data_IF_830393938524
#
_entry.id   IF_830393938524
#
_cell.length_a   1.000
_cell.length_b   1.000
_cell.length_c   1.000
_cell.angle_alpha   90.00
_cell.angle_beta   90.00
_cell.angle_gamma   90.00
#
_symmetry.space_group_name_H-M   'P 1'
#
loop_
_entity.id
_entity.type
_entity.pdbx_description
1 polymer ?
#
# COMPACT_ATOMS: atom_id res chain seq x y z
N UNK A 1 -7.04 -7.93 -9.98
CA UNK A 1 -6.06 -8.54 -8.58
C UNK A 1 -5.53 -7.63 -9.03
N UNK A 2 -5.05 -6.48 -7.80
CA UNK A 2 -3.77 -5.34 -7.79
C UNK A 2 -2.63 -5.54 -8.38
N UNK A 3 -2.37 -6.43 -8.25
CA UNK A 3 -0.62 -7.03 -8.84
C UNK A 3 -0.87 -7.36 -10.89
N UNK A 4 -2.19 -7.00 -11.42
CA UNK A 4 -2.00 -7.43 -12.93
C UNK A 4 -1.24 -6.90 -13.55
N UNK A 5 -0.87 -5.20 -13.51
CA UNK A 5 -0.42 -4.43 -13.92
C UNK A 5 0.90 -4.28 -13.75
N UNK A 6 1.20 -5.28 -13.11
CA UNK A 6 3.26 -5.11 -12.55
C UNK A 6 3.58 -6.37 -13.25
N UNK A 7 4.48 -5.62 -14.05
CA UNK A 7 5.60 -6.58 -14.85
C UNK A 7 6.58 -6.83 -14.82
N UNK A 8 7.70 -7.79 -14.72
CA UNK A 8 8.55 -8.13 -14.52
C UNK A 8 10.38 -7.15 -14.96
N UNK A 9 9.98 -6.20 -15.69
CA UNK A 9 10.87 -5.01 -15.82
C UNK A 9 10.72 -3.95 -14.90
N UNK A 10 9.66 -3.67 -14.28
CA UNK A 10 9.39 -2.51 -13.65
C UNK A 10 9.88 -3.03 -11.90
N UNK A 11 11.00 -1.48 -12.16
CA UNK A 11 11.48 -1.17 -11.12
C UNK A 11 10.22 -1.50 -9.06
N UNK A 12 10.83 -1.63 -8.36
CA UNK A 12 10.13 -1.65 -7.49
C UNK A 12 9.55 -0.26 -6.49
N UNK A 13 10.05 0.44 -7.73
CA UNK A 13 9.70 2.18 -7.50
C UNK A 13 8.27 2.39 -8.48
N UNK A 14 8.22 1.56 -9.61
CA UNK A 14 7.48 1.31 -10.34
C UNK A 14 6.00 0.74 -9.74
N UNK A 15 6.91 -0.89 -8.99
CA UNK A 15 5.77 -1.59 -9.09
C UNK A 15 4.58 -1.07 -7.46
N UNK A 16 5.55 -0.47 -6.60
CA UNK A 16 4.88 0.53 -5.60
C UNK A 16 3.62 1.79 -6.03
N UNK A 17 3.84 2.32 -7.48
CA UNK A 17 2.93 3.18 -7.83
C UNK A 17 2.26 2.86 -8.47
N UNK A 18 2.00 1.92 -9.53
CA UNK A 18 1.44 0.86 -10.05
C UNK A 18 0.08 0.20 -9.02
N UNK A 19 0.96 -0.23 -7.97
CA UNK A 19 0.30 -0.73 -6.77
C UNK A 19 -0.41 -0.15 -6.02
N UNK A 20 -0.17 0.87 -5.82
CA UNK A 20 -1.34 2.40 -4.81
C UNK A 20 -2.45 2.68 -5.79
N UNK A 21 -1.81 3.21 -6.55
CA UNK A 21 -2.70 3.24 -8.04
C UNK A 21 -4.42 2.36 -8.08
N UNK A 22 -3.73 1.00 -8.08
CA UNK A 22 -4.65 -0.15 -8.41
C UNK A 22 -5.49 -0.45 -7.35
N UNK A 23 -4.80 -0.31 -6.27
CA UNK A 23 -4.95 -0.37 -4.67
C UNK A 23 -6.70 0.32 -4.29
N UNK A 24 -5.81 1.87 -4.79
CA UNK A 24 -7.10 3.32 -4.53
C UNK A 24 -8.18 3.09 -5.61
N UNK A 25 -8.25 2.48 -6.49
CA UNK A 25 -9.38 2.46 -7.91
C UNK A 25 -9.84 1.23 -7.39
N UNK A 26 -9.26 -0.08 -7.01
CA UNK A 26 -10.14 -1.16 -6.04
C UNK A 26 -11.18 -1.18 -5.16
N UNK A 27 -10.46 -0.36 -3.54
CA UNK A 27 -11.17 0.06 -2.83
C UNK A 27 -12.70 1.30 -3.46
N UNK A 28 -12.21 2.34 -4.37
CA UNK A 28 -13.48 2.87 -4.28
C UNK A 28 -14.42 2.01 -4.79
N UNK A 29 -14.43 1.16 -5.69
CA UNK A 29 -15.14 0.31 -6.43
C UNK A 29 -16.09 -0.92 -4.86
N UNK A 30 -15.26 -1.15 -4.58
CA UNK A 30 -15.37 -2.30 -3.36
C UNK A 30 -15.81 -1.14 -1.84
N UNK A 31 -15.68 -0.32 -1.59
CA UNK A 31 -15.99 0.91 -0.24
C UNK A 31 -15.97 -0.56 1.22
N UNK A 32 -17.00 -1.00 1.01
CA UNK A 32 -17.42 -2.07 1.82
C UNK A 32 -16.30 -3.19 2.74
N UNK A 33 -15.26 -3.46 1.97
CA UNK A 33 -13.77 -4.13 2.29
C UNK A 33 -13.85 -3.55 3.73
N UNK A 34 -13.44 -2.04 3.57
CA UNK A 34 -12.76 -2.09 4.88
C UNK A 34 -14.02 -2.02 5.93
N UNK A 35 -14.89 -2.34 6.20
CA UNK A 35 -15.82 -2.37 6.95
C UNK A 35 -16.05 -4.04 7.73
N UNK A 36 -15.47 -5.18 6.30
CA UNK A 36 -15.09 -6.33 6.81
C UNK A 36 -14.43 -6.07 7.12
N UNK A 37 -13.09 -5.84 7.02
CA UNK A 37 -11.76 -5.74 7.61
C UNK A 37 -11.79 -5.50 9.16
N UNK A 38 -12.60 -4.20 9.28
CA UNK A 38 -12.75 -3.83 11.02
C UNK A 38 -13.88 -4.72 11.51
N UNK A 39 -14.91 -5.23 11.07
CA UNK A 39 -15.89 -6.29 11.78
C UNK A 39 -14.98 -7.19 12.01
N UNK A 40 -14.43 -7.85 11.20
CA UNK A 40 -13.36 -8.91 11.53
C UNK A 40 -12.46 -8.90 13.05
N UNK A 41 -12.23 -7.70 12.92
CA UNK A 41 -11.57 -7.51 14.13
C UNK A 41 -12.42 -7.59 15.91
N UNK A 42 -13.76 -7.36 15.64
CA UNK A 42 -14.70 -7.46 16.64
C UNK A 42 -15.02 -8.89 16.81
N UNK A 43 -15.61 -9.55 15.43
CA UNK A 43 -16.18 -11.25 15.18
C UNK A 43 -14.76 -12.41 15.91
N UNK A 44 -13.89 -11.61 14.94
CA UNK A 44 -12.50 -12.88 15.18
C UNK A 44 -11.03 -12.22 14.81
N UNK A 45 -10.95 -11.69 16.01
CA UNK A 45 -9.49 -11.53 16.50
C UNK A 45 -8.33 -11.83 15.32
N UNK A 46 -8.63 -13.33 15.40
CA UNK A 46 -7.45 -14.19 14.22
C UNK A 46 -7.55 -14.02 13.15
N UNK A 47 -9.14 -14.00 12.57
CA UNK A 47 -9.34 -13.57 10.95
C UNK A 47 -8.57 -12.02 10.97
N UNK A 48 -8.63 -11.12 11.75
CA UNK A 48 -7.93 -9.70 11.55
C UNK A 48 -6.41 -9.81 11.70
N UNK A 49 -5.64 -10.34 12.27
CA UNK A 49 -4.11 -10.76 12.64
C UNK A 49 -3.79 -11.32 11.14
N UNK A 50 -4.54 -12.54 10.62
CA UNK A 50 -4.33 -13.53 9.44
C UNK A 50 -3.99 -12.71 8.13
N UNK A 51 -5.12 -11.52 7.94
CA UNK A 51 -5.13 -10.57 7.27
C UNK A 51 -3.84 -9.78 7.33
N UNK A 52 -3.59 -9.25 7.98
CA UNK A 52 -2.39 -8.20 8.04
C UNK A 52 -1.15 -9.29 8.10
N UNK A 53 -0.83 -10.17 8.48
CA UNK A 53 0.19 -11.15 8.43
C UNK A 53 0.18 -11.81 6.94
N UNK A 54 -0.91 -12.28 6.12
CA UNK A 54 -0.67 -12.61 4.92
C UNK A 54 -0.39 -11.45 4.09
N UNK A 55 -0.90 -10.43 4.33
CA UNK A 55 -0.13 -9.10 3.40
C UNK A 55 1.13 -9.23 3.42
N UNK A 56 1.91 -8.85 4.56
CA UNK A 56 3.10 -8.70 4.94
C UNK A 56 3.71 -9.73 4.18
N UNK A 57 3.62 -10.97 4.88
CA UNK A 57 4.72 -12.20 4.12
C UNK A 57 4.29 -11.95 2.67
N UNK A 58 3.80 -11.82 1.43
CA UNK A 58 3.46 -11.43 0.39
C UNK A 58 4.67 -10.64 -0.37
N UNK A 59 4.84 -9.02 0.64
CA UNK A 59 5.36 -8.34 0.47
C UNK A 59 6.87 -8.58 0.74
N UNK A 60 7.09 -9.23 1.61
CA UNK A 60 8.36 -9.90 2.28
C UNK A 60 9.59 -10.19 1.02
N UNK A 61 8.94 -11.13 0.04
CA UNK A 61 9.92 -11.98 -0.57
C UNK A 61 9.83 -10.35 -2.04
N UNK A 62 9.62 -9.67 -2.04
CA UNK A 62 9.81 -8.63 -2.95
C UNK A 62 9.95 -7.75 -2.69
N UNK A 63 10.67 -7.27 -1.79
CA UNK A 63 11.36 -6.41 -0.79
C UNK A 63 12.38 -6.74 -0.66
N UNK A 64 12.86 -7.85 -0.30
CA UNK A 64 13.96 -8.76 -0.11
C UNK A 64 14.81 -8.62 -1.36
N UNK A 65 13.92 -9.36 -2.17
CA UNK A 65 14.58 -8.69 -3.53
C UNK A 65 14.95 -7.82 -4.24
N UNK A 66 14.13 -7.09 -3.43
CA UNK A 66 14.67 -5.45 -4.25
C UNK A 66 15.73 -4.59 -3.55
N UNK A 67 15.93 -4.96 -1.82
CA UNK A 67 17.17 -4.78 -0.76
C UNK A 67 18.09 -5.19 -2.07
N UNK A 68 18.32 -6.28 -2.64
CA UNK A 68 19.60 -7.02 -2.92
C UNK A 68 20.10 -6.31 -4.48
N UNK A 69 19.22 -5.72 -4.99
CA UNK A 69 19.18 -5.10 -6.21
C UNK A 69 19.81 -3.91 -6.08
N UNK A 70 19.31 -3.15 -4.46
CA UNK A 70 19.81 -1.57 -4.00
C UNK A 70 18.44 -0.86 -4.42
N UNK A 71 17.50 -1.28 -4.70
CA UNK A 71 16.36 -0.22 -5.13
C UNK A 71 15.70 0.36 -3.75
N UNK A 72 15.99 -0.27 -2.72
CA UNK A 72 15.37 0.45 -1.55
C UNK A 72 15.87 0.09 -0.66
N UNK A 73 15.63 0.81 0.71
CA UNK A 73 16.51 1.08 1.77
C UNK A 73 17.35 -0.60 2.39
N UNK A 74 18.14 -1.00 3.01
CA UNK A 74 18.50 -2.11 3.80
C UNK A 74 17.93 -2.30 5.20
N UNK A 75 16.53 -2.30 5.41
CA UNK A 75 16.10 -1.86 7.07
C UNK A 75 15.21 -3.99 6.86
N UNK A 76 14.80 -4.11 8.21
CA UNK A 76 13.47 -5.05 8.58
C UNK A 76 12.77 -5.25 7.57
N UNK A 77 12.35 -5.81 6.95
CA UNK A 77 11.35 -6.04 5.69
C UNK A 77 9.89 -5.87 6.31
N UNK A 78 10.01 -6.76 7.36
CA UNK A 78 8.63 -6.56 7.89
C UNK A 78 7.75 -5.34 8.42
N UNK A 79 8.92 -4.35 9.04
CA UNK A 79 8.83 -3.33 9.45
C UNK A 79 8.52 -2.02 8.07
N UNK A 80 9.42 -2.30 6.93
CA UNK A 80 8.99 -1.59 5.45
C UNK A 80 7.32 -2.06 5.26
N UNK A 81 7.14 -3.61 5.30
CA UNK A 81 6.14 -4.01 4.94
C UNK A 81 4.95 -3.36 5.59
N UNK A 82 4.57 -3.49 6.86
CA UNK A 82 3.64 -2.91 7.31
C UNK A 82 3.67 -1.45 7.29
N UNK A 83 5.00 -0.27 7.23
CA UNK A 83 4.54 0.85 7.07
C UNK A 83 3.69 1.00 5.08
N UNK A 84 4.65 0.39 4.22
CA UNK A 84 4.13 0.82 2.90
C UNK A 84 2.32 0.55 3.15
N UNK A 85 2.11 -0.84 3.71
CA UNK A 85 0.89 -1.04 3.80
C UNK A 85 -0.20 0.02 4.76
N UNK A 86 0.69 0.18 6.18
CA UNK A 86 -0.04 1.89 6.64
C UNK A 86 -0.39 2.77 5.91
N UNK A 87 0.49 2.82 5.05
CA UNK A 87 0.47 4.29 3.99
C UNK A 87 -0.67 4.16 3.48
N UNK A 88 -0.55 3.03 2.52
CA UNK A 88 -1.56 3.03 1.76
C UNK A 88 -2.73 2.56 2.11
N UNK A 89 -3.23 2.29 3.22
CA UNK A 89 -4.66 1.49 4.39
C UNK A 89 -5.44 3.49 4.48
N UNK A 90 -4.32 4.08 5.06
CA UNK A 90 -4.62 5.21 5.29
C UNK A 90 -5.40 6.21 4.42
N UNK A 91 -4.51 6.59 3.32
CA UNK A 91 -4.43 7.26 2.25
C UNK A 91 -5.73 6.79 1.38
N UNK A 92 -6.00 5.49 0.86
CA UNK A 92 -7.39 5.01 0.91
C UNK A 92 -7.81 5.07 1.49
N UNK A 93 -8.12 5.43 3.28
CA UNK A 93 -9.38 5.77 4.28
C UNK A 93 -9.65 7.30 3.67
N UNK A 94 -8.80 8.15 3.71
CA UNK A 94 -9.05 9.66 3.58
C UNK A 94 -9.62 9.97 2.41
N UNK A 95 -9.18 9.46 1.14
CA UNK A 95 -9.62 10.00 -0.61
C UNK A 95 -10.54 9.05 -0.78
N UNK A 96 -11.52 7.92 -0.31
CA UNK A 96 -12.34 7.03 -0.77
C UNK A 96 -12.79 6.59 0.10
N UNK A 97 -13.21 6.93 1.41
CA UNK A 97 -14.25 6.27 2.69
C UNK A 97 -14.83 7.75 3.19
N UNK A 98 -13.47 8.96 3.15
CA UNK A 98 -14.02 9.56 3.79
C UNK A 98 -14.65 10.60 3.06
N UNK A 99 -13.75 10.89 1.38
CA UNK A 99 -14.28 11.60 1.03
C UNK A 99 -15.22 11.12 -0.29
N UNK A 100 -16.38 12.25 -0.65
CA UNK A 100 -17.80 11.31 -1.67
C UNK A 100 -17.22 11.78 -3.01
N UNK A 101 -16.15 12.57 -3.58
CA UNK A 101 -15.48 12.97 -4.74
C UNK A 101 -15.24 11.53 -5.46
N UNK A 102 -16.33 11.19 -5.98
CA UNK A 102 -15.83 10.34 -6.59
C UNK A 102 -15.44 10.21 -8.27
N UNK A 103 -15.47 11.21 -8.62
CA UNK A 103 -14.94 12.03 -10.25
C UNK A 103 -13.01 12.47 -10.24
N UNK A 104 -12.82 12.65 -8.92
CA UNK A 104 -11.33 12.84 -8.80
C UNK A 104 -10.60 11.92 -9.13
N UNK A 105 -9.52 11.89 -9.95
CA UNK A 105 -8.40 10.91 -10.35
C UNK A 105 -7.15 10.80 -9.12
N UNK A 106 -6.59 10.05 -8.64
CA UNK A 106 -5.80 9.78 -7.52
C UNK A 106 -4.49 9.65 -8.03
N UNK A 107 -4.34 10.28 -9.32
CA UNK A 107 -2.85 10.57 -10.05
C UNK A 107 -2.20 11.31 -8.65
N UNK A 108 -2.52 12.40 -8.80
CA UNK A 108 -1.89 13.49 -7.71
C UNK A 108 -1.52 13.20 -6.48
N UNK A 109 -2.56 12.31 -5.81
CA UNK A 109 -2.27 11.65 -4.47
C UNK A 109 -1.13 10.58 -4.64
N UNK A 110 -1.64 9.58 -5.97
CA UNK A 110 -0.16 8.80 -5.98
C UNK A 110 1.16 9.53 -6.19
N UNK A 111 1.35 10.26 -7.01
CA UNK A 111 2.55 10.95 -6.77
C UNK A 111 3.38 11.87 -5.65
N UNK A 112 2.31 12.37 -4.85
CA UNK A 112 2.81 12.70 -3.60
C UNK A 112 3.51 11.84 -2.77
N UNK A 113 2.04 10.66 -2.86
CA UNK A 113 2.79 9.53 -1.87
C UNK A 113 4.45 8.73 -2.05
N UNK A 114 4.23 8.81 -3.44
CA UNK A 114 5.34 7.97 -4.25
C UNK A 114 6.83 9.12 -4.55
N UNK A 115 6.71 10.55 -4.18
CA UNK A 115 8.06 11.45 -3.95
C UNK A 115 8.15 11.17 -2.15
N UNK A 116 7.05 11.40 -1.27
CA UNK A 116 7.77 11.14 0.40
C UNK A 116 7.97 10.10 0.07
N UNK A 117 7.97 8.89 -0.43
CA UNK A 117 8.75 7.57 -0.17
C UNK A 117 10.41 7.57 -0.76
N UNK A 118 10.16 8.41 -1.89
CA UNK A 118 11.89 8.66 -2.56
C UNK A 118 12.06 9.54 -1.68
N UNK A 119 11.84 10.73 -1.04
CA UNK A 119 12.83 11.79 -0.64
C UNK A 119 12.69 11.55 0.85
N UNK A 120 11.97 11.12 1.42
CA UNK A 120 11.49 11.28 2.80
C UNK A 120 10.51 12.41 3.12
N UNK A 121 10.13 12.63 4.94
CA UNK A 121 9.71 13.88 5.13
C UNK A 121 10.39 14.82 6.05
N UNK A 122 11.87 14.32 6.37
CA UNK A 122 12.66 15.98 6.96
C UNK A 122 13.12 16.53 5.75
N UNK A 123 12.85 17.46 5.78
CA UNK A 123 14.11 18.67 4.96
C UNK A 123 15.10 19.26 6.07
N UNK A 124 16.25 18.25 5.88
CA UNK A 124 17.45 18.71 6.32
C UNK A 124 18.01 20.08 7.48
N UNK A 125 17.22 19.62 8.50
CA UNK A 125 17.37 20.68 9.52
C UNK A 125 17.37 19.77 10.94
#
# INVERSE_FOLDING_TARGET
AIAQDIKPHHTRFEAEEIGLRAFLQYIRKHKHVYNIIWESLYIDKSLFVDYYENFASRYLHGLEAAQERGEIVNVDPTVLSYFLMGVSNFIGLKYVMFDDDDEESFDAVVDQVMEILRTGIFLGK
#
